data_IF_828587696716
#
_entry.id   IF_828587696716
#
_cell.length_a   1.000
_cell.length_b   1.000
_cell.length_c   1.000
_cell.angle_alpha   90.00
_cell.angle_beta   90.00
_cell.angle_gamma   90.00
#
_symmetry.space_group_name_H-M   'P 1'
#
loop_
_entity.id
_entity.type
_entity.pdbx_description
1 polymer ?
#
# COMPACT_ATOMS: atom_id res chain seq x y z
N UNK A 1 -4.37 -11.44 15.45
CA UNK A 1 -5.90 -11.09 15.36
C UNK A 1 -6.40 -10.44 16.60
N UNK A 2 -6.18 -10.45 17.56
CA UNK A 2 -7.26 -9.91 18.72
C UNK A 2 -6.52 -8.80 18.93
N UNK A 3 -4.79 -8.77 19.20
CA UNK A 3 -4.19 -7.34 19.03
C UNK A 3 -4.75 -6.39 18.28
N UNK A 4 -4.38 -6.38 17.27
CA UNK A 4 -4.62 -5.12 15.78
C UNK A 4 -6.70 -4.92 15.90
N UNK A 5 -7.35 -5.99 16.28
CA UNK A 5 -8.61 -5.31 16.33
C UNK A 5 -9.44 -4.85 17.76
N UNK A 6 -8.60 -5.03 18.96
CA UNK A 6 -8.36 -3.97 19.97
C UNK A 6 -7.78 -3.05 19.64
N UNK A 7 -6.67 -2.84 19.04
CA UNK A 7 -6.04 -1.54 18.57
C UNK A 7 -6.92 -0.86 18.03
N UNK A 8 -7.19 -1.20 16.93
CA UNK A 8 -7.97 -0.67 15.79
C UNK A 8 -9.26 -0.04 16.24
N UNK A 9 -9.88 -0.49 17.15
CA UNK A 9 -11.39 -0.44 17.67
C UNK A 9 -10.88 0.98 19.33
N UNK A 10 -9.93 0.81 19.52
CA UNK A 10 -9.74 1.77 20.61
C UNK A 10 -8.20 3.23 19.89
N UNK A 11 -8.39 3.16 18.82
CA UNK A 11 -7.64 4.41 18.09
C UNK A 11 -8.78 5.20 17.33
N UNK A 12 -10.27 4.10 16.85
CA UNK A 12 -11.07 4.88 15.98
C UNK A 12 -11.04 4.68 14.71
N UNK A 13 -9.96 3.63 14.44
CA UNK A 13 -9.64 3.07 12.95
C UNK A 13 -11.16 3.06 11.97
N UNK A 14 -11.55 3.61 11.25
CA UNK A 14 -12.61 3.65 10.04
C UNK A 14 -12.21 3.07 9.07
N UNK A 15 -11.04 3.10 8.23
CA UNK A 15 -10.33 2.40 6.92
C UNK A 15 -9.15 1.96 6.98
N UNK A 16 -8.81 0.60 6.65
CA UNK A 16 -7.71 0.00 7.29
C UNK A 16 -7.18 -0.53 5.49
N UNK A 17 -6.32 0.25 5.25
CA UNK A 17 -5.28 0.13 3.69
C UNK A 17 -4.39 -0.37 3.86
N UNK A 18 -4.00 -2.01 3.11
CA UNK A 18 -2.91 -2.72 3.80
C UNK A 18 -2.81 -4.03 2.77
N UNK A 19 -1.36 -4.91 2.55
CA UNK A 19 -1.68 -5.64 1.25
C UNK A 19 -2.16 -6.52 1.55
N UNK A 20 -2.17 -7.20 0.03
CA UNK A 20 -3.35 -8.33 -0.26
C UNK A 20 -2.89 -10.28 0.66
N UNK A 21 -2.11 -9.68 0.83
CA UNK A 21 -1.29 -10.68 1.62
C UNK A 21 -2.26 -11.02 3.04
N UNK A 22 -2.89 -10.06 3.69
CA UNK A 22 -3.73 -9.80 4.55
C UNK A 22 -5.36 -9.98 4.09
N UNK A 23 -5.70 -10.51 3.39
CA UNK A 23 -7.39 -10.60 2.60
C UNK A 23 -7.92 -11.46 3.76
N UNK A 24 -7.32 -12.79 4.09
CA UNK A 24 -7.84 -13.77 4.57
C UNK A 24 -7.80 -13.39 5.87
N UNK A 25 -6.51 -12.44 6.69
CA UNK A 25 -7.04 -12.13 8.15
C UNK A 25 -8.30 -10.92 7.90
N UNK A 26 -8.74 -10.30 7.46
CA UNK A 26 -9.73 -9.38 7.30
C UNK A 26 -11.27 -10.11 8.34
N UNK A 27 -11.43 -11.34 7.19
CA UNK A 27 -12.49 -12.34 7.85
C UNK A 27 -12.65 -12.31 9.13
N UNK A 28 -11.33 -12.61 9.84
CA UNK A 28 -11.23 -13.19 11.29
C UNK A 28 -11.59 -12.01 11.99
N UNK A 29 -11.08 -11.27 11.56
CA UNK A 29 -10.68 -9.37 12.80
C UNK A 29 -12.04 -9.23 12.24
N UNK A 30 -13.17 -8.87 11.36
CA UNK A 30 -14.03 -8.74 10.79
C UNK A 30 -15.07 -9.34 12.52
N UNK A 31 -15.20 -10.28 12.17
CA UNK A 31 -16.08 -11.66 12.90
C UNK A 31 -15.85 -10.97 14.82
N UNK A 32 -13.97 -10.68 14.63
CA UNK A 32 -13.80 -10.46 16.17
C UNK A 32 -14.18 -8.81 16.52
N UNK A 33 -14.20 -8.31 15.65
CA UNK A 33 -14.98 -6.55 16.09
C UNK A 33 -16.26 -6.98 16.44
N UNK A 34 -16.80 -7.95 15.83
CA UNK A 34 -18.63 -7.69 16.09
C UNK A 34 -18.57 -8.61 17.44
N UNK A 35 -17.95 -9.43 17.69
CA UNK A 35 -18.15 -10.33 18.71
C UNK A 35 -17.36 -9.50 20.09
N UNK A 36 -16.94 -8.03 19.79
CA UNK A 36 -16.50 -7.29 20.89
C UNK A 36 -17.99 -6.14 20.86
N UNK A 37 -18.24 -6.18 20.03
CA UNK A 37 -19.45 -5.28 19.95
C UNK A 37 -18.77 -3.72 19.31
N UNK A 38 -17.50 -3.96 18.45
CA UNK A 38 -17.19 -3.08 18.08
C UNK A 38 -17.54 -2.73 16.61
N UNK A 39 -17.86 -1.92 15.76
CA UNK A 39 -17.85 -1.53 14.29
C UNK A 39 -16.89 -2.04 13.45
N UNK A 40 -16.96 -2.85 12.55
CA UNK A 40 -15.61 -3.44 11.90
C UNK A 40 -15.55 -2.07 10.67
N UNK A 41 -13.86 -1.59 10.56
CA UNK A 41 -13.77 -0.69 9.55
C UNK A 41 -13.85 -1.55 8.22
N UNK A 42 -13.86 -0.14 7.04
CA UNK A 42 -13.49 -0.93 5.74
C UNK A 42 -12.29 -0.94 5.80
N UNK A 43 -12.15 -1.85 4.34
CA UNK A 43 -10.83 -2.75 4.01
C UNK A 43 -10.43 -2.17 2.88
N UNK A 44 -9.86 -1.85 2.20
CA UNK A 44 -8.82 -1.71 1.12
C UNK A 44 -6.86 -2.52 1.19
N UNK A 45 -6.80 -2.94 -0.18
CA UNK A 45 -6.36 -4.44 -0.03
C UNK A 45 -5.09 -3.94 -1.55
N UNK A 46 -3.90 -3.27 -1.09
CA UNK A 46 -3.26 -2.95 -2.38
C UNK A 46 -2.65 -4.30 -3.03
N UNK A 47 -2.26 -4.23 -4.17
CA UNK A 47 -1.85 -5.29 -4.81
C UNK A 47 -0.58 -5.93 -4.23
N UNK A 48 0.12 -7.24 -4.18
CA UNK A 48 1.27 -7.51 -4.35
C UNK A 48 2.33 -7.22 -4.87
N UNK A 49 3.28 -6.92 -5.02
CA UNK A 49 4.41 -6.40 -5.84
C UNK A 49 5.54 -8.35 -5.76
N UNK A 50 5.16 -8.23 -7.18
CA UNK A 50 6.06 -9.47 -7.69
C UNK A 50 7.24 -9.66 -8.26
N UNK A 51 8.02 -9.89 -8.19
CA UNK A 51 9.72 -10.46 -8.93
C UNK A 51 9.07 -11.42 -10.42
N UNK A 52 9.83 -10.93 -11.29
CA UNK A 52 10.09 -11.49 -12.40
C UNK A 52 9.65 -13.41 -13.16
N UNK A 53 10.15 -13.97 -11.71
CA UNK A 53 9.49 -15.11 -11.78
C UNK A 53 7.70 -15.14 -10.95
N UNK A 54 7.40 -14.23 -10.53
CA UNK A 54 6.19 -14.17 -10.10
C UNK A 54 5.83 -14.31 -8.49
N UNK A 55 7.45 -14.40 -7.75
CA UNK A 55 7.47 -14.58 -6.21
C UNK A 55 6.79 -13.26 -5.84
N UNK A 56 6.58 -13.05 -4.59
CA UNK A 56 5.91 -12.35 -3.91
C UNK A 56 7.58 -11.63 -3.51
N UNK A 57 8.03 -10.29 -3.66
CA UNK A 57 8.96 -9.18 -3.28
C UNK A 57 8.72 -9.60 -1.34
N UNK A 58 9.66 -10.15 -1.23
CA UNK A 58 9.88 -10.30 0.37
C UNK A 58 11.56 -9.70 1.14
N UNK A 59 11.41 -9.79 2.36
CA UNK A 59 12.86 -8.96 2.66
C UNK A 59 13.47 -10.15 2.55
N UNK A 60 13.38 -11.51 2.60
CA UNK A 60 14.14 -12.30 1.82
C UNK A 60 14.69 -12.62 0.56
N UNK A 61 14.35 -12.22 -0.34
CA UNK A 61 14.39 -12.08 -1.92
C UNK A 61 14.95 -9.98 -2.16
N UNK A 62 16.38 -10.04 -2.14
CA UNK A 62 17.03 -8.92 -2.88
C UNK A 62 15.65 -7.48 -2.96
N UNK A 63 14.52 -7.71 -2.10
CA UNK A 63 14.41 -6.18 -1.85
C UNK A 63 15.00 -4.96 -2.00
N UNK A 64 14.71 -4.13 -2.99
CA UNK A 64 15.85 -3.17 -3.00
C UNK A 64 15.92 -2.26 -1.36
N UNK A 65 16.29 -2.26 -0.45
CA UNK A 65 15.93 -1.35 0.54
C UNK A 65 15.48 0.15 0.16
N UNK A 66 14.80 0.78 0.83
CA UNK A 66 14.59 2.22 0.13
C UNK A 66 15.41 2.66 1.13
N UNK A 67 16.17 3.65 -0.12
CA UNK A 67 17.59 4.61 -0.03
C UNK A 67 16.83 6.21 0.58
N UNK A 68 16.90 6.08 1.67
CA UNK A 68 16.44 7.45 2.63
C UNK A 68 17.17 8.72 1.50
N UNK A 69 18.57 8.65 1.25
CA UNK A 69 18.66 9.62 0.75
C UNK A 69 18.57 10.08 -0.98
N UNK A 70 17.86 9.34 -1.32
CA UNK A 70 17.31 9.75 -3.12
C UNK A 70 15.96 8.84 -3.32
N UNK A 71 15.07 9.16 -2.25
CA UNK A 71 13.67 8.54 -2.34
C UNK A 71 13.08 8.64 -3.20
N UNK A 72 13.31 9.99 -4.19
CA UNK A 72 11.90 10.76 -5.64
C UNK A 72 11.92 9.54 -6.62
N UNK A 73 12.87 8.39 -6.96
CA UNK A 73 12.95 7.12 -8.33
C UNK A 73 11.78 6.32 -6.99
N UNK A 74 11.83 6.06 -6.13
CA UNK A 74 11.33 4.96 -5.23
C UNK A 74 9.85 5.82 -5.31
N UNK A 75 9.40 6.88 -4.53
CA UNK A 75 8.06 7.44 -4.30
C UNK A 75 6.89 7.55 -6.06
N UNK A 76 8.32 7.92 -6.93
CA UNK A 76 7.57 7.70 -8.26
C UNK A 76 7.23 6.31 -9.02
N UNK A 77 7.93 5.33 -8.43
CA UNK A 77 8.18 3.59 -8.65
C UNK A 77 6.56 3.86 -7.88
N UNK A 78 6.39 3.78 -6.66
CA UNK A 78 5.29 3.75 -5.98
C UNK A 78 3.97 4.01 -6.47
N UNK A 79 3.95 5.39 -6.84
CA UNK A 79 2.92 5.98 -7.84
C UNK A 79 2.90 5.15 -8.55
N UNK A 80 3.47 4.89 -9.66
CA UNK A 80 3.04 4.06 -11.04
C UNK A 80 3.19 2.62 -10.62
N UNK A 81 3.00 1.98 -9.70
CA UNK A 81 2.42 0.92 -9.08
C UNK A 81 1.66 0.79 -8.23
N UNK A 82 0.91 1.86 -7.80
CA UNK A 82 -0.50 2.23 -7.64
C UNK A 82 -1.39 2.35 -8.66
N UNK A 83 -0.80 2.13 -10.01
CA UNK A 83 -1.39 2.71 -11.60
C UNK A 83 -2.01 4.15 -11.49
N UNK A 84 -1.59 4.89 -10.99
CA UNK A 84 -1.51 6.55 -10.75
C UNK A 84 -0.61 6.98 -12.26
N UNK A 85 -1.03 7.68 -12.73
CA UNK A 85 -0.59 8.92 -13.63
C UNK A 85 1.10 9.29 -13.47
N UNK A 86 1.82 8.62 -13.92
CA UNK A 86 3.47 9.41 -13.76
C UNK A 86 3.56 10.48 -14.30
N UNK A 87 3.17 10.87 -14.88
CA UNK A 87 2.83 12.58 -16.07
C UNK A 87 3.00 13.25 -14.81
N UNK A 88 1.91 13.22 -14.08
CA UNK A 88 1.39 14.36 -12.70
C UNK A 88 2.90 14.81 -11.66
N UNK A 89 3.86 13.54 -11.63
CA UNK A 89 4.64 13.59 -10.93
C UNK A 89 5.98 13.95 -11.66
N UNK A 90 6.08 13.85 -12.88
CA UNK A 90 7.50 13.55 -13.79
C UNK A 90 8.31 15.28 -13.48
N UNK A 91 7.44 16.36 -13.58
CA UNK A 91 9.22 17.35 -12.93
C UNK A 91 8.82 17.78 -11.48
N UNK A 92 8.07 17.05 -10.56
CA UNK A 92 8.63 17.77 -9.20
C UNK A 92 9.48 17.40 -8.62
N UNK A 93 10.53 18.41 -7.95
CA UNK A 93 12.05 18.27 -7.76
C UNK A 93 12.16 17.39 -6.08
N UNK A 94 10.77 17.57 -5.49
CA UNK A 94 10.89 17.86 -3.96
C UNK A 94 9.88 16.91 -3.14
N UNK A 95 9.97 15.86 -2.28
CA UNK A 95 9.47 14.92 -1.87
C UNK A 95 8.16 15.54 -1.16
N UNK A 96 8.43 16.76 -0.18
CA UNK A 96 6.95 17.79 -0.32
C UNK A 96 6.13 17.94 -0.87
N UNK A 97 7.01 18.76 -2.33
CA UNK A 97 6.10 18.95 -3.46
C UNK A 97 5.41 17.81 -4.22
N UNK A 98 5.96 16.70 -3.97
CA UNK A 98 5.80 15.46 -4.48
C UNK A 98 4.57 14.47 -3.58
N UNK A 99 4.68 14.95 -3.05
CA UNK A 99 3.26 14.32 -1.62
C UNK A 99 2.09 14.65 -1.56
N UNK A 100 2.01 16.63 -2.17
CA UNK A 100 1.00 17.66 -2.23
C UNK A 100 0.81 17.52 -3.33
N UNK A 101 1.40 16.70 -4.29
CA UNK A 101 0.80 16.98 -5.72
C UNK A 101 0.01 15.32 -5.96
N UNK A 102 0.65 14.47 -5.28
CA UNK A 102 -0.03 13.03 -4.95
C UNK A 102 -1.28 13.13 -4.19
N UNK A 103 -1.20 13.82 -3.36
CA UNK A 103 -2.54 13.69 -2.34
C UNK A 103 -3.54 14.45 -3.38
N UNK A 104 -3.72 15.70 -4.66
CA UNK A 104 -4.29 16.17 -4.93
C UNK A 104 -4.76 15.22 -6.05
N UNK A 105 -4.08 14.35 -6.79
CA UNK A 105 -4.16 13.81 -7.78
C UNK A 105 -4.38 12.60 -7.58
N UNK A 106 -4.36 11.84 -6.62
CA UNK A 106 -4.92 10.37 -6.16
C UNK A 106 -6.37 9.93 -6.23
N UNK A 107 -6.52 9.00 -7.35
CA UNK A 107 -7.72 7.93 -8.14
C UNK A 107 -7.21 6.71 -7.56
N UNK A 108 -8.16 6.03 -6.46
CA UNK A 108 -8.56 4.83 -6.17
C UNK A 108 -9.11 4.01 -7.14
N UNK A 109 -9.60 4.19 -8.19
CA UNK A 109 -10.38 3.48 -9.18
C UNK A 109 -9.12 3.28 -10.32
N UNK A 110 -8.06 3.89 -9.85
CA UNK A 110 -6.76 3.41 -10.62
C UNK A 110 -5.81 2.28 -10.11
N UNK A 111 -6.02 1.90 -8.90
CA UNK A 111 -5.10 1.51 -8.18
C UNK A 111 -5.74 -0.34 -8.92
N UNK A 112 -4.44 -0.81 -8.81
CA UNK A 112 -4.83 -2.38 -9.35
C UNK A 112 -5.55 -3.40 -8.51
N UNK A 113 -6.33 -4.37 -9.03
CA UNK A 113 -6.87 -5.24 -8.19
C UNK A 113 -6.36 -6.44 -8.25
N UNK A 114 -5.57 -6.45 -8.95
CA UNK A 114 -4.15 -7.96 -9.11
C UNK A 114 -3.02 -7.72 -8.77
N UNK A 115 -2.34 -8.52 -8.45
CA UNK A 115 -0.87 -8.62 -8.05
C UNK A 115 -0.10 -7.81 -9.40
N UNK A 116 1.01 -7.16 -8.94
CA UNK A 116 2.31 -6.90 -10.07
C UNK A 116 3.41 -6.71 -10.16
N UNK A 117 3.83 -7.77 -11.13
CA UNK A 117 5.61 -8.03 -11.41
C UNK A 117 5.80 -6.42 -11.77
N UNK A 118 7.01 -5.93 -10.96
CA UNK A 118 8.08 -4.90 -10.72
C UNK A 118 9.02 -5.33 -11.41
N UNK A 119 8.70 -4.52 -12.92
CA UNK A 119 10.21 -5.05 -14.42
C UNK A 119 11.43 -4.49 -13.72
N UNK A 120 11.59 -3.20 -13.08
CA UNK A 120 12.43 -2.39 -12.79
C UNK A 120 12.62 -1.27 -11.80
N UNK A 121 13.09 -1.34 -10.43
CA UNK A 121 13.09 -0.34 -9.65
C UNK A 121 14.00 0.65 -10.03
N UNK A 122 13.57 1.55 -10.80
CA UNK A 122 14.77 2.58 -11.52
C UNK A 122 16.05 2.78 -10.44
N UNK A 123 17.47 2.49 -10.32
CA UNK A 123 18.77 2.80 -10.37
C UNK A 123 19.04 4.22 -9.58
#
# INVERSE_FOLDING_TARGET
QLAVVVDDAAQGITEVVRGADLLDSSARQIHLHRLLGHTPPAFAHLPLALDAAGHKLGKSQQALAITPARPMPMLRAAWAFLGQNPEVLADVGSVPALLDVAIADFDWSCVPSRDQTITELAD
#
